data_IF_202720671743
#
_entry.id   IF_202720671743
#
_cell.length_a   1.000
_cell.length_b   1.000
_cell.length_c   1.000
_cell.angle_alpha   90.00
_cell.angle_beta   90.00
_cell.angle_gamma   90.00
#
_symmetry.space_group_name_H-M   'P 1'
#
loop_
_entity.id
_entity.type
_entity.pdbx_description
1 polymer ?
#
# COMPACT_ATOMS: atom_id res chain seq x y z
N UNK A 1 -1.30 -3.04 22.48
CA UNK A 1 -1.72 -4.71 22.61
C UNK A 1 -0.76 -5.29 22.70
N UNK A 2 0.49 -5.54 22.31
CA UNK A 2 1.57 -6.28 22.04
C UNK A 2 1.32 -7.38 22.96
N UNK A 3 1.66 -8.38 22.75
CA UNK A 3 2.06 -9.83 23.92
C UNK A 3 3.56 -9.92 24.16
N UNK A 4 4.41 -9.48 24.08
CA UNK A 4 5.89 -9.65 24.09
C UNK A 4 6.51 -8.38 24.80
N UNK A 5 7.35 -8.77 24.71
CA UNK A 5 8.75 -7.63 24.92
C UNK A 5 8.85 -6.30 24.73
N UNK A 6 8.33 -5.83 23.54
CA UNK A 6 8.32 -4.94 22.74
C UNK A 6 8.44 -3.49 22.97
N UNK A 7 7.64 -3.50 24.35
CA UNK A 7 6.89 -2.04 24.80
C UNK A 7 8.24 -2.06 25.60
N UNK A 8 8.73 -2.85 26.42
CA UNK A 8 9.83 -2.84 27.34
C UNK A 8 11.18 -2.25 26.99
N UNK A 9 11.63 -2.88 25.83
CA UNK A 9 12.73 -2.84 25.35
C UNK A 9 12.63 -1.43 23.95
N UNK A 10 11.77 -0.88 23.65
CA UNK A 10 12.07 0.09 23.15
C UNK A 10 11.47 1.47 24.63
N UNK A 11 10.69 1.16 25.34
CA UNK A 11 11.36 1.91 26.69
C UNK A 11 12.62 2.12 26.87
N UNK A 12 13.69 0.76 27.33
CA UNK A 12 15.24 1.08 27.33
C UNK A 12 15.67 1.28 26.62
N UNK A 13 15.28 1.38 24.95
CA UNK A 13 16.22 2.21 23.86
C UNK A 13 16.05 3.73 23.89
N UNK A 14 14.59 4.05 24.86
CA UNK A 14 14.29 5.19 24.79
C UNK A 14 15.49 6.09 25.77
N UNK A 15 15.58 5.39 26.84
CA UNK A 15 15.85 5.82 27.83
C UNK A 15 17.82 6.01 27.77
N UNK A 16 18.24 5.44 26.76
CA UNK A 16 19.45 4.78 26.37
C UNK A 16 19.97 6.75 25.65
N UNK A 17 18.46 7.38 24.99
CA UNK A 17 18.99 8.36 24.12
C UNK A 17 18.18 9.60 24.62
N UNK A 18 18.65 9.94 25.79
CA UNK A 18 17.70 11.10 26.87
C UNK A 18 17.39 12.52 25.99
N UNK A 19 18.53 12.75 25.20
CA UNK A 19 18.12 13.91 24.34
C UNK A 19 17.10 13.45 23.56
N UNK A 20 16.88 12.63 22.92
CA UNK A 20 15.24 12.51 21.85
C UNK A 20 14.20 11.62 22.93
N UNK A 21 14.27 11.56 24.12
CA UNK A 21 12.68 11.23 24.88
C UNK A 21 11.72 12.01 24.52
N UNK A 22 12.30 13.33 24.71
CA UNK A 22 10.96 14.44 24.66
C UNK A 22 10.21 14.38 23.15
N UNK A 23 10.69 13.87 21.85
CA UNK A 23 10.44 13.55 20.66
C UNK A 23 9.83 12.10 20.46
N UNK A 24 9.65 11.29 21.21
CA UNK A 24 9.28 10.19 21.01
C UNK A 24 7.78 10.16 22.11
N UNK A 25 6.60 9.65 21.17
CA UNK A 25 5.17 9.67 21.26
C UNK A 25 4.96 7.94 21.67
N UNK A 26 5.01 7.66 22.71
CA UNK A 26 4.46 5.71 22.81
C UNK A 26 2.76 6.20 22.92
N UNK A 27 1.90 5.26 22.10
CA UNK A 27 1.00 5.58 22.48
C UNK A 27 0.01 3.82 22.78
N UNK A 28 0.21 3.55 23.61
CA UNK A 28 -0.84 2.28 23.75
C UNK A 28 -2.44 2.64 23.68
N UNK A 29 -3.07 1.72 22.62
CA UNK A 29 -3.87 1.52 23.28
C UNK A 29 -4.99 0.45 23.89
N UNK A 30 -6.21 0.28 24.15
CA UNK A 30 -6.66 -0.05 25.28
C UNK A 30 -6.82 -1.59 24.68
N UNK A 31 -7.82 -1.61 23.30
CA UNK A 31 -7.85 -2.67 22.83
C UNK A 31 -7.39 -2.60 21.10
N UNK A 32 -7.03 -3.40 20.53
CA UNK A 32 -6.03 -3.76 19.14
C UNK A 32 -7.28 -3.27 18.41
N UNK A 33 -6.57 -2.14 17.50
CA UNK A 33 -7.39 -1.69 16.52
C UNK A 33 -6.61 -1.75 15.38
N UNK A 34 -5.63 -2.90 15.18
CA UNK A 34 -5.63 -3.54 13.73
C UNK A 34 -4.10 -2.79 13.64
N UNK A 35 -3.77 -2.69 12.57
CA UNK A 35 -2.67 -2.02 11.60
C UNK A 35 -3.22 -0.99 10.98
N UNK A 36 -4.35 -0.97 10.81
CA UNK A 36 -5.15 0.78 9.79
C UNK A 36 -5.60 1.34 11.23
N UNK A 37 -5.85 0.78 12.14
CA UNK A 37 -6.03 1.64 12.87
C UNK A 37 -4.87 2.23 13.98
N UNK A 38 -3.84 1.85 13.81
CA UNK A 38 -2.50 2.06 15.02
C UNK A 38 -1.31 3.07 13.93
N UNK A 39 -1.85 3.10 12.72
CA UNK A 39 -1.14 3.98 11.79
C UNK A 39 -1.54 5.15 11.60
N UNK A 40 -3.32 5.47 11.86
CA UNK A 40 -4.20 6.31 12.04
C UNK A 40 -3.82 7.24 13.18
N UNK A 41 -3.65 6.48 14.45
CA UNK A 41 -3.34 6.98 15.76
C UNK A 41 -1.74 7.80 15.75
N UNK A 42 -1.08 6.93 14.90
CA UNK A 42 0.32 7.62 15.19
C UNK A 42 0.50 9.12 14.79
N UNK A 43 -0.06 8.63 12.93
CA UNK A 43 -0.34 9.96 12.17
C UNK A 43 -1.01 11.46 13.00
N UNK A 44 -2.32 10.99 13.47
CA UNK A 44 -3.14 11.66 14.51
C UNK A 44 -1.98 12.47 15.49
N UNK A 45 -1.01 11.80 15.96
CA UNK A 45 0.02 11.99 17.28
C UNK A 45 1.31 13.16 16.34
N UNK A 46 1.29 12.72 15.55
CA UNK A 46 2.80 13.34 15.24
C UNK A 46 2.38 14.80 14.51
N UNK A 47 3.52 15.26 14.35
CA UNK A 47 3.85 16.86 14.09
C UNK A 47 4.87 17.45 13.03
N UNK A 48 5.58 15.97 12.41
CA UNK A 48 6.45 16.45 11.82
C UNK A 48 6.09 17.04 9.97
N UNK A 49 6.55 17.91 9.43
CA UNK A 49 6.37 18.38 8.02
C UNK A 49 6.04 17.29 6.74
N UNK A 50 6.72 16.09 7.60
CA UNK A 50 6.65 14.89 6.25
C UNK A 50 6.36 13.77 7.41
N UNK A 51 5.88 13.08 6.85
CA UNK A 51 5.51 11.65 7.39
C UNK A 51 6.08 10.57 6.88
N UNK A 52 6.73 9.23 7.49
CA UNK A 52 7.43 8.23 7.25
C UNK A 52 6.86 7.44 7.98
N UNK A 53 6.39 6.25 7.24
CA UNK A 53 6.10 4.76 8.06
C UNK A 53 7.43 4.10 8.37
N UNK A 54 7.59 3.27 8.82
CA UNK A 54 8.64 2.27 9.43
C UNK A 54 7.99 1.15 10.12
N UNK A 55 8.04 0.01 9.15
CA UNK A 55 7.53 -1.38 9.77
C UNK A 55 8.46 -1.79 11.41
N UNK A 56 7.83 -2.41 12.52
CA UNK A 56 8.51 -2.27 13.83
C UNK A 56 9.41 -3.56 13.49
N UNK A 57 9.40 -4.40 12.63
CA UNK A 57 10.53 -5.33 12.57
C UNK A 57 12.10 -5.28 10.46
N UNK A 58 11.35 -3.56 10.48
CA UNK A 58 12.40 -3.67 9.17
C UNK A 58 13.51 -2.98 9.89
N UNK A 59 14.75 -2.32 8.87
CA UNK A 59 15.35 -1.26 9.45
C UNK A 59 15.74 -0.35 8.49
N UNK A 60 16.19 0.98 9.08
CA UNK A 60 16.89 2.34 7.52
C UNK A 60 18.43 2.13 7.84
N UNK A 61 18.62 2.36 6.89
CA UNK A 61 19.88 3.50 6.62
C UNK A 61 19.90 4.74 7.43
N UNK A 62 20.89 5.05 8.35
CA UNK A 62 21.09 5.84 9.56
C UNK A 62 21.44 6.94 8.21
N UNK A 63 21.59 7.21 7.30
CA UNK A 63 20.93 8.86 6.49
C UNK A 63 20.14 8.66 5.53
N UNK A 64 18.54 7.65 5.71
CA UNK A 64 17.43 7.66 5.01
C UNK A 64 16.65 8.62 4.80
N UNK A 65 16.48 9.33 6.56
CA UNK A 65 15.68 10.38 6.73
C UNK A 65 16.50 11.58 5.71
N UNK A 66 17.49 11.87 5.90
CA UNK A 66 18.68 13.36 5.22
C UNK A 66 18.11 13.08 3.86
N UNK A 67 18.28 11.85 3.22
CA UNK A 67 18.26 11.72 1.47
C UNK A 67 17.37 12.20 1.31
N UNK A 68 15.90 11.38 1.85
CA UNK A 68 14.34 11.78 1.38
C UNK A 68 14.20 13.14 1.88
N UNK A 69 14.40 13.53 2.58
CA UNK A 69 14.29 15.20 3.11
C UNK A 69 15.39 16.03 2.05
N UNK A 70 16.16 15.78 1.95
CA UNK A 70 17.28 16.82 0.58
C UNK A 70 16.27 16.62 -0.30
N UNK A 71 16.39 15.58 -1.18
CA UNK A 71 15.17 15.34 -2.34
C UNK A 71 14.11 16.04 -2.39
N UNK A 72 13.00 15.89 -0.97
CA UNK A 72 11.72 16.62 -1.50
C UNK A 72 12.04 18.09 -0.67
N UNK A 73 12.97 18.56 -0.55
CA UNK A 73 13.06 19.79 -0.60
C UNK A 73 13.85 20.52 -1.86
N UNK A 74 14.54 19.43 -2.58
CA UNK A 74 15.39 20.26 -3.78
C UNK A 74 14.24 20.08 -4.89
N UNK A 75 13.13 19.30 -4.92
CA UNK A 75 12.15 18.62 -5.79
C UNK A 75 10.47 19.56 -5.92
N UNK A 76 10.85 20.08 -4.78
CA UNK A 76 9.78 20.34 -3.77
C UNK A 76 8.37 19.20 -4.35
N UNK A 77 8.51 18.34 -3.82
CA UNK A 77 7.85 17.26 -4.22
C UNK A 77 6.95 16.97 -3.03
N UNK A 78 5.63 16.24 -2.92
CA UNK A 78 4.99 15.99 -2.23
C UNK A 78 4.84 14.45 -1.73
N UNK A 79 5.53 13.65 -2.05
CA UNK A 79 5.95 12.76 -2.02
C UNK A 79 7.47 12.32 -2.02
N UNK A 80 8.25 11.72 -1.49
CA UNK A 80 9.60 11.08 -2.65
C UNK A 80 9.63 9.32 -1.87
N UNK A 81 10.35 8.55 -2.82
CA UNK A 81 10.12 7.46 -2.81
C UNK A 81 11.71 7.13 -3.18
N UNK A 82 12.37 6.34 -2.37
CA UNK A 82 13.51 5.78 -2.38
C UNK A 82 13.58 4.38 -2.30
N UNK A 83 14.68 3.96 -2.99
CA UNK A 83 15.08 2.50 -3.20
C UNK A 83 15.18 1.76 -1.87
N UNK A 84 15.03 0.24 -2.07
CA UNK A 84 14.75 -0.20 -0.75
C UNK A 84 15.39 -1.96 -1.06
N UNK A 85 16.25 -2.24 -0.02
CA UNK A 85 16.98 -3.95 -0.70
C UNK A 85 16.42 -4.69 0.62
N UNK A 86 16.60 -5.82 0.31
CA UNK A 86 16.19 -7.14 1.28
C UNK A 86 17.34 -7.48 2.05
N UNK A 87 16.93 -7.56 3.66
CA UNK A 87 17.86 -7.90 4.58
C UNK A 87 17.09 -9.31 4.73
N UNK A 88 18.53 -10.00 4.82
CA UNK A 88 18.36 -11.08 5.42
C UNK A 88 19.70 -11.57 6.12
N UNK A 89 19.48 -12.32 7.12
CA UNK A 89 21.24 -12.52 7.56
C UNK A 89 22.07 -12.40 8.31
N UNK A 90 21.43 -10.43 8.52
CA UNK A 90 22.47 -9.74 8.79
C UNK A 90 22.87 -9.04 7.88
N UNK A 91 22.82 -9.03 6.34
CA UNK A 91 22.85 -8.25 5.09
C UNK A 91 22.15 -8.10 4.19
N UNK A 92 22.06 -6.71 3.52
CA UNK A 92 21.66 -6.59 2.46
C UNK A 92 21.42 -7.61 0.82
N UNK A 93 20.91 -8.29 0.79
CA UNK A 93 20.74 -9.10 -0.33
C UNK A 93 20.43 -8.96 -1.63
N UNK A 94 19.37 -8.08 -2.24
CA UNK A 94 19.09 -7.44 -3.32
C UNK A 94 18.32 -5.79 -3.14
N UNK A 95 18.86 -5.34 -4.19
CA UNK A 95 18.47 -3.78 -4.19
C UNK A 95 17.02 -3.73 -4.98
N UNK A 96 16.14 -3.16 -4.19
CA UNK A 96 14.98 -2.41 -5.41
C UNK A 96 15.22 -0.89 -6.21
N UNK A 97 15.29 -0.39 -6.66
CA UNK A 97 15.33 0.86 -7.60
C UNK A 97 14.09 1.51 -7.29
N UNK A 98 13.79 2.65 -7.15
CA UNK A 98 12.89 3.52 -6.96
C UNK A 98 11.76 3.11 -8.38
N UNK A 99 10.82 3.19 -8.30
CA UNK A 99 10.12 3.34 -9.63
C UNK A 99 9.96 4.31 -10.49
N UNK A 100 10.57 4.84 -11.51
CA UNK A 100 10.60 5.93 -12.33
C UNK A 100 9.83 5.95 -13.63
N UNK A 101 8.43 5.83 -13.40
CA UNK A 101 7.00 5.85 -14.44
C UNK A 101 6.52 6.63 -14.21
N UNK A 102 6.18 7.62 -15.36
CA UNK A 102 5.38 8.99 -15.15
C UNK A 102 4.27 8.58 -14.05
N UNK A 103 3.78 10.28 -13.73
CA UNK A 103 2.77 10.24 -12.60
C UNK A 103 1.31 9.15 -13.00
N UNK A 104 0.97 9.02 -14.54
CA UNK A 104 0.03 8.53 -14.49
C UNK A 104 -0.02 7.21 -14.81
N UNK A 105 1.37 7.00 -15.38
CA UNK A 105 1.67 5.03 -15.46
C UNK A 105 1.89 4.49 -14.36
N UNK A 106 2.55 5.11 -13.49
CA UNK A 106 2.28 4.76 -11.83
C UNK A 106 0.89 4.87 -11.27
N UNK A 107 0.11 5.65 -11.48
CA UNK A 107 -0.98 5.73 -10.86
C UNK A 107 -2.20 4.26 -11.76
N UNK A 108 -1.43 4.02 -12.78
CA UNK A 108 -2.14 2.82 -13.08
C UNK A 108 -1.71 1.64 -13.02
N UNK A 109 -0.86 1.23 -12.89
CA UNK A 109 -0.16 0.81 -12.23
C UNK A 109 -0.52 0.19 -10.73
N UNK A 110 -1.00 1.20 -9.59
CA UNK A 110 -0.95 0.92 -8.90
C UNK A 110 -2.49 0.47 -8.62
N UNK A 111 -3.66 0.87 -9.40
CA UNK A 111 -4.68 0.51 -9.73
C UNK A 111 -4.88 -0.65 -10.02
N UNK A 112 -4.34 -1.09 -11.20
CA UNK A 112 -4.31 -2.20 -11.72
C UNK A 112 -3.93 -3.60 -10.53
N UNK A 113 -3.40 -3.34 -9.69
CA UNK A 113 -2.93 -4.06 -8.46
C UNK A 113 -1.43 -4.64 -8.99
N UNK A 114 -0.61 -4.38 -9.69
CA UNK A 114 0.38 -4.65 -11.15
C UNK A 114 1.34 -4.44 -10.10
N UNK A 115 2.41 -5.23 -9.37
CA UNK A 115 3.66 -4.99 -9.10
C UNK A 115 4.45 -4.09 -8.48
N UNK A 116 3.66 -2.56 -8.93
CA UNK A 116 4.43 -1.36 -8.91
C UNK A 116 4.26 -1.41 -6.79
N UNK A 117 5.11 -0.80 -6.42
CA UNK A 117 5.35 -0.97 -4.98
C UNK A 117 4.26 -0.31 -4.33
N UNK A 118 2.95 -0.92 -4.18
CA UNK A 118 2.19 0.08 -2.99
C UNK A 118 2.70 0.49 -1.65
N UNK A 119 3.50 -0.03 -1.21
CA UNK A 119 4.03 0.14 0.34
C UNK A 119 4.02 1.67 0.50
N UNK A 120 3.78 1.08 1.97
CA UNK A 120 3.58 3.19 2.56
C UNK A 120 4.97 3.30 2.56
N UNK A 121 5.76 2.13 3.45
CA UNK A 121 7.26 2.60 4.02
C UNK A 121 7.99 2.74 2.48
N UNK A 122 9.78 3.09 2.90
CA UNK A 122 10.49 3.32 2.32
C UNK A 122 10.12 5.05 1.25
N UNK A 123 9.45 5.82 1.71
CA UNK A 123 9.09 6.97 1.51
C UNK A 123 8.78 7.85 2.58
N UNK A 124 8.55 9.63 1.98
CA UNK A 124 7.90 10.26 2.67
C UNK A 124 7.08 11.35 1.90
N UNK A 125 6.14 11.35 2.75
CA UNK A 125 4.43 12.15 2.60
C UNK A 125 4.69 13.65 2.84
N UNK A 126 4.51 14.49 2.36
CA UNK A 126 4.00 15.89 2.49
C UNK A 126 2.63 15.48 3.58
N UNK A 127 2.59 16.07 4.94
CA UNK A 127 1.61 15.87 5.87
C UNK A 127 0.21 16.99 5.21
N UNK A 128 0.80 17.97 4.75
CA UNK A 128 -0.35 18.68 4.44
C UNK A 128 -1.18 18.35 3.21
N UNK A 129 -0.60 17.36 2.44
CA UNK A 129 -1.09 16.79 1.10
C UNK A 129 -2.20 15.76 1.92
N UNK A 130 -2.11 14.93 2.96
CA UNK A 130 -2.54 14.02 3.73
C UNK A 130 -3.84 14.71 4.38
N UNK A 131 -3.86 15.45 5.11
CA UNK A 131 -4.48 16.20 5.32
C UNK A 131 -5.48 16.87 4.50
N UNK A 132 -5.32 17.83 3.83
CA UNK A 132 -5.81 18.22 2.53
C UNK A 132 -6.96 17.46 1.91
N UNK A 133 -6.50 16.59 1.40
CA UNK A 133 -6.95 15.28 1.11
C UNK A 133 -7.91 14.05 1.94
N UNK A 134 -7.80 14.43 3.28
CA UNK A 134 -8.80 13.61 3.77
C UNK A 134 -7.97 11.89 4.05
N UNK A 135 -6.55 11.69 3.24
CA UNK A 135 -6.18 10.25 3.23
C UNK A 135 -5.47 9.75 4.77
N UNK A 136 -5.83 9.43 5.38
CA UNK A 136 -5.64 8.15 5.89
C UNK A 136 -5.22 6.88 6.35
N UNK A 137 -4.95 5.78 6.92
CA UNK A 137 -5.27 4.87 6.85
C UNK A 137 -6.46 4.65 8.23
N UNK A 138 -7.15 3.40 7.45
CA UNK A 138 -8.71 3.50 8.02
C UNK A 138 -8.72 1.75 8.73
N UNK A 139 -9.39 2.44 10.16
CA UNK A 139 -9.28 0.73 11.54
C UNK A 139 -10.12 0.00 10.51
N UNK A 140 -9.74 -1.33 11.11
CA UNK A 140 -10.50 -2.62 10.08
C UNK A 140 -10.10 -2.82 8.64
N UNK A 141 -9.26 -2.00 8.29
CA UNK A 141 -8.28 -2.48 7.36
C UNK A 141 -7.00 -2.65 7.72
N UNK A 142 -6.76 -3.83 7.92
CA UNK A 142 -5.49 -3.93 8.06
C UNK A 142 -4.59 -5.44 7.28
N UNK A 143 -5.31 -5.50 5.95
CA UNK A 143 -4.01 -6.45 4.87
C UNK A 143 -4.71 -5.40 3.53
N UNK A 144 -3.75 -5.32 2.56
CA UNK A 144 -3.75 -4.21 1.97
C UNK A 144 -4.06 -2.45 2.32
N UNK A 145 -4.01 -2.48 3.59
CA UNK A 145 -4.05 -0.78 4.18
C UNK A 145 -3.11 0.11 3.31
N UNK A 146 -1.56 -0.10 3.18
CA UNK A 146 -1.03 0.20 2.17
C UNK A 146 -1.17 0.47 0.49
N UNK A 147 -2.29 -0.25 0.36
CA UNK A 147 -2.88 -0.09 -0.90
C UNK A 147 -4.16 0.72 -1.05
N UNK A 148 -4.41 0.84 0.73
CA UNK A 148 -5.78 1.67 0.41
C UNK A 148 -5.31 3.44 0.39
N UNK A 149 -4.26 3.78 1.28
CA UNK A 149 -3.49 4.63 1.77
C UNK A 149 -2.60 5.33 -0.08
N UNK A 150 -1.59 4.53 -0.67
CA UNK A 150 -0.95 4.84 -1.71
C UNK A 150 -1.45 5.48 -2.97
N UNK A 151 -2.65 4.36 -2.92
CA UNK A 151 -3.58 4.47 -4.37
C UNK A 151 -4.07 5.86 -4.28
N UNK A 152 -4.86 6.03 -3.40
CA UNK A 152 -5.51 7.53 -3.23
C UNK A 152 -4.85 8.61 -2.89
N UNK A 153 -3.28 8.81 -2.11
CA UNK A 153 -2.48 10.14 -2.14
C UNK A 153 -1.90 9.96 -3.63
N UNK A 154 -1.76 9.34 -4.34
CA UNK A 154 -0.60 9.26 -5.53
C UNK A 154 -1.45 10.32 -6.70
N UNK A 155 -2.54 10.12 -6.82
CA UNK A 155 -4.01 10.53 -7.48
C UNK A 155 -3.44 12.14 -7.49
N UNK A 156 -3.34 12.81 -6.14
CA UNK A 156 -2.88 13.98 -6.01
C UNK A 156 -1.19 14.77 -6.12
N UNK A 157 -0.69 13.69 -5.95
CA UNK A 157 0.94 14.05 -5.44
C UNK A 157 1.95 14.58 -6.52
N UNK A 158 2.36 15.35 -6.58
CA UNK A 158 3.59 15.55 -7.32
C UNK A 158 4.87 15.02 -6.50
N UNK A 159 5.52 13.37 -7.44
CA UNK A 159 6.41 12.74 -6.92
C UNK A 159 7.65 12.69 -7.84
N UNK A 160 8.32 12.41 -6.94
CA UNK A 160 9.82 12.35 -6.94
C UNK A 160 10.52 10.96 -6.64
N UNK A 161 11.80 10.59 -6.77
CA UNK A 161 12.13 9.51 -6.71
C UNK A 161 13.73 9.68 -6.57
N UNK A 162 14.47 8.56 -5.74
CA UNK A 162 16.03 8.56 -5.70
C UNK A 162 16.10 7.30 -5.71
N UNK A 163 17.38 6.71 -6.17
CA UNK A 163 17.59 5.14 -5.89
C UNK A 163 18.19 4.86 -5.16
N UNK A 164 18.53 5.91 -4.35
CA UNK A 164 19.69 5.25 -3.03
C UNK A 164 18.45 4.36 -1.81
N UNK A 165 19.45 4.00 -1.63
CA UNK A 165 18.56 2.78 -0.45
C UNK A 165 17.96 3.23 0.97
N UNK A 166 16.85 3.92 1.00
CA UNK A 166 16.02 4.02 2.29
C UNK A 166 15.36 3.35 2.87
N UNK A 167 15.65 2.09 3.09
CA UNK A 167 14.59 1.03 3.68
C UNK A 167 15.76 -0.50 3.77
N UNK A 168 15.27 -0.97 4.53
CA UNK A 168 15.96 -2.86 4.45
C UNK A 168 14.61 -3.35 4.99
N UNK A 169 13.77 -4.24 3.71
CA UNK A 169 12.93 -5.17 4.45
C UNK A 169 13.35 -6.35 4.57
N UNK A 170 12.87 -6.95 5.94
CA UNK A 170 13.09 -8.12 6.64
C UNK A 170 12.34 -9.24 5.72
N UNK A 171 13.40 -9.96 5.46
CA UNK A 171 12.92 -11.47 4.43
C UNK A 171 12.80 -12.57 5.74
N UNK A 172 13.86 -12.44 6.76
CA UNK A 172 14.47 -13.73 7.55
C UNK A 172 12.72 -13.45 9.13
N UNK A 173 12.14 -12.88 8.83
CA UNK A 173 10.83 -12.77 9.42
C UNK A 173 9.30 -13.86 9.20
N UNK A 174 9.36 -15.00 9.44
CA UNK A 174 8.87 -15.80 9.37
C UNK A 174 7.39 -15.96 10.16
N UNK A 175 7.40 -14.93 10.83
CA UNK A 175 5.88 -14.23 11.17
C UNK A 175 5.06 -13.42 10.74
N UNK A 176 5.53 -12.91 9.26
CA UNK A 176 5.05 -12.33 8.41
C UNK A 176 4.20 -12.32 8.35
N UNK A 177 3.04 -11.39 8.48
CA UNK A 177 1.72 -10.96 8.41
C UNK A 177 0.89 -11.88 7.07
N UNK A 178 1.66 -11.63 6.09
CA UNK A 178 2.17 -11.56 4.40
C UNK A 178 1.77 -13.28 3.85
N UNK A 179 2.05 -13.71 4.87
CA UNK A 179 2.11 -15.37 4.11
C UNK A 179 1.28 -16.73 4.69
N UNK A 180 -0.22 -16.03 4.97
CA UNK A 180 -1.29 -16.14 5.43
C UNK A 180 -2.47 -15.32 5.06
N UNK A 181 -3.25 -15.93 3.62
CA UNK A 181 -4.07 -15.30 3.36
C UNK A 181 -5.39 -15.56 3.56
N UNK A 182 -6.07 -15.30 5.11
CA UNK A 182 -7.22 -15.60 5.95
C UNK A 182 -8.68 -14.95 5.32
N UNK A 183 -9.51 -15.43 5.49
CA UNK A 183 -10.42 -15.14 5.01
C UNK A 183 -10.97 -13.60 6.09
N UNK A 184 -10.05 -12.59 6.99
CA UNK A 184 -10.45 -11.95 7.33
C UNK A 184 -9.38 -10.89 6.58
N UNK A 185 -8.48 -11.53 6.16
CA UNK A 185 -7.43 -10.66 5.00
C UNK A 185 -7.77 -10.44 3.31
N UNK A 186 -9.15 -11.71 3.54
CA UNK A 186 -9.40 -11.21 1.81
C UNK A 186 -10.82 -10.33 2.21
N UNK A 187 -11.23 -10.42 3.08
CA UNK A 187 -12.44 -9.51 3.74
C UNK A 187 -11.77 -7.99 3.84
N UNK A 188 -10.42 -7.76 4.46
CA UNK A 188 -9.96 -6.33 4.57
C UNK A 188 -9.32 -5.91 3.11
N UNK A 189 -9.12 -6.55 2.01
CA UNK A 189 -8.74 -6.69 0.69
C UNK A 189 -10.26 -5.81 0.35
N UNK A 190 -11.14 -6.75 -0.04
CA UNK A 190 -12.18 -5.99 -0.64
C UNK A 190 -12.61 -4.49 -0.03
N UNK A 191 -12.43 -4.18 1.04
CA UNK A 191 -13.01 -2.99 2.06
C UNK A 191 -11.62 -2.13 1.31
N UNK A 192 -10.48 -2.12 1.18
CA UNK A 192 -9.49 -1.32 0.59
C UNK A 192 -9.80 -1.22 -0.79
N UNK A 193 -10.23 -1.80 -1.80
CA UNK A 193 -10.29 -1.85 -2.91
C UNK A 193 -11.78 -1.23 -3.37
N UNK A 194 -12.68 -1.45 -2.09
CA UNK A 194 -13.99 -0.17 -2.14
C UNK A 194 -13.35 1.21 -1.91
N UNK A 195 -13.00 1.57 -1.14
CA UNK A 195 -12.12 2.61 -0.77
C UNK A 195 -11.91 2.86 -1.79
N UNK A 196 -10.94 2.66 -2.82
CA UNK A 196 -9.76 2.77 -3.64
C UNK A 196 -10.80 3.56 -4.72
N UNK A 197 -11.88 2.04 -5.29
CA UNK A 197 -12.58 2.40 -6.31
C UNK A 197 -13.66 3.44 -6.02
N UNK A 198 -14.26 3.67 -4.90
CA UNK A 198 -15.19 5.31 -4.54
C UNK A 198 -14.48 6.33 -5.04
N UNK A 199 -13.01 6.29 -4.13
CA UNK A 199 -12.46 7.29 -4.30
C UNK A 199 -12.11 7.51 -6.10
N UNK A 200 -11.65 7.10 -6.92
CA UNK A 200 -11.33 6.86 -8.00
C UNK A 200 -12.79 7.38 -8.52
N UNK A 201 -13.92 6.80 -8.45
CA UNK A 201 -15.58 7.62 -8.90
C UNK A 201 -15.62 9.19 -8.66
N UNK A 202 -14.99 9.06 -7.44
CA UNK A 202 -15.10 10.62 -7.43
C UNK A 202 -14.40 11.73 -7.82
N UNK A 203 -13.24 11.12 -7.87
CA UNK A 203 -12.39 12.05 -8.59
C UNK A 203 -11.89 12.03 -10.03
N UNK A 204 -12.05 11.00 -10.47
CA UNK A 204 -12.01 10.62 -11.99
C UNK A 204 -12.60 11.71 -12.93
N UNK A 205 -13.40 12.08 -13.25
CA UNK A 205 -14.18 12.92 -14.08
C UNK A 205 -14.11 12.45 -15.34
N UNK A 206 -12.77 12.42 -15.54
CA UNK A 206 -12.36 12.11 -17.35
C UNK A 206 -12.29 10.61 -17.58
N UNK A 207 -12.33 9.60 -16.57
CA UNK A 207 -12.66 8.39 -16.65
C UNK A 207 -10.88 7.32 -17.28
N UNK A 208 -9.94 8.21 -16.92
CA UNK A 208 -8.68 7.53 -17.43
C UNK A 208 -8.09 6.86 -16.48
N UNK A 209 -8.82 6.52 -14.76
CA UNK A 209 -8.36 5.59 -14.28
C UNK A 209 -9.48 4.46 -14.39
N UNK A 210 -10.25 4.51 -14.87
CA UNK A 210 -11.53 3.29 -14.39
C UNK A 210 -11.21 2.10 -15.17
N UNK A 211 -10.37 1.84 -16.38
CA UNK A 211 -10.22 0.67 -16.55
C UNK A 211 -9.13 0.21 -16.14
N UNK A 212 -8.27 1.00 -15.10
CA UNK A 212 -7.28 0.47 -14.30
C UNK A 212 -8.08 0.03 -13.05
N UNK A 213 -8.73 0.51 -12.73
CA UNK A 213 -9.66 -0.16 -11.37
C UNK A 213 -10.15 -1.19 -11.27
N UNK A 214 -10.96 -1.22 -12.73
CA UNK A 214 -11.62 -2.98 -13.18
C UNK A 214 -10.69 -3.70 -13.37
N UNK A 215 -9.58 -3.51 -13.61
CA UNK A 215 -8.29 -4.54 -13.40
C UNK A 215 -7.92 -5.20 -12.11
N UNK A 216 -8.19 -3.99 -11.12
CA UNK A 216 -7.60 -4.36 -10.08
C UNK A 216 -8.78 -5.10 -9.22
N UNK A 217 -10.18 -4.75 -9.65
CA UNK A 217 -11.12 -5.39 -9.15
C UNK A 217 -11.19 -7.30 -10.02
N UNK A 218 -10.64 -7.11 -11.12
CA UNK A 218 -11.08 -8.76 -11.37
C UNK A 218 -9.89 -9.24 -10.50
N UNK A 219 -8.69 -8.89 -10.44
CA UNK A 219 -8.10 -9.44 -9.43
C UNK A 219 -8.37 -9.56 -8.28
N UNK A 220 -8.86 -8.70 -7.54
CA UNK A 220 -9.24 -8.80 -6.12
C UNK A 220 -10.37 -10.44 -6.19
N UNK A 221 -11.49 -10.21 -7.20
CA UNK A 221 -11.96 -11.48 -7.19
C UNK A 221 -11.34 -13.25 -7.77
N UNK A 222 -10.49 -12.80 -8.47
CA UNK A 222 -9.50 -14.10 -8.89
C UNK A 222 -9.01 -14.63 -7.42
N UNK A 223 -8.15 -13.61 -6.55
CA UNK A 223 -7.76 -13.95 -5.33
C UNK A 223 -8.68 -14.77 -4.43
N UNK A 224 -9.55 -14.06 -4.48
CA UNK A 224 -11.02 -14.59 -3.82
C UNK A 224 -11.10 -16.25 -3.79
N UNK A 225 -11.51 -16.50 -5.35
CA UNK A 225 -11.65 -17.46 -6.05
C UNK A 225 -10.70 -18.37 -5.68
N UNK A 226 -9.23 -18.11 -5.91
CA UNK A 226 -8.37 -19.07 -5.49
C UNK A 226 -7.98 -19.37 -4.62
N UNK A 227 -8.75 -18.59 -3.13
CA UNK A 227 -8.65 -19.11 -1.79
C UNK A 227 -9.77 -19.74 -1.17
N UNK A 228 -10.85 -19.85 -1.91
CA UNK A 228 -12.17 -19.87 -2.00
C UNK A 228 -13.04 -19.33 -0.87
N UNK A 229 -12.71 -18.47 -1.11
CA UNK A 229 -13.70 -17.13 -0.45
C UNK A 229 -15.31 -17.33 -1.56
N UNK A 230 -16.13 -17.68 -0.80
CA UNK A 230 -17.74 -17.02 -1.52
C UNK A 230 -18.10 -15.90 -1.75
N UNK A 231 -17.96 -15.68 -3.36
CA UNK A 231 -17.85 -14.51 -4.18
C UNK A 231 -19.14 -13.57 -3.78
N UNK A 232 -20.18 -13.85 -2.87
CA UNK A 232 -21.58 -13.75 -2.25
C UNK A 232 -20.90 -12.26 -1.17
N UNK A 233 -20.08 -13.23 -0.50
CA UNK A 233 -19.29 -12.47 0.83
C UNK A 233 -18.47 -11.21 0.21
N UNK A 234 -17.63 -11.29 -0.88
CA UNK A 234 -16.91 -9.90 -1.40
C UNK A 234 -18.41 -8.93 -2.22
N UNK A 235 -19.30 -9.63 -2.69
CA UNK A 235 -19.94 -8.84 -3.26
C UNK A 235 -20.50 -7.68 -1.98
N UNK A 236 -20.99 -8.15 -0.73
CA UNK A 236 -21.37 -7.62 0.10
C UNK A 236 -20.48 -6.65 0.59
N UNK A 237 -19.38 -6.39 0.32
CA UNK A 237 -18.48 -5.62 1.03
C UNK A 237 -17.88 -5.15 0.03
N UNK A 238 -18.18 -5.16 -1.12
CA UNK A 238 -17.53 -4.33 -2.64
C UNK A 238 -18.57 -4.14 -3.20
N UNK A 239 -19.18 -2.90 -3.52
CA UNK A 239 -20.56 -2.52 -4.05
C UNK A 239 -19.75 -1.93 -5.41
N UNK A 240 -18.66 -1.99 -5.64
CA UNK A 240 -18.21 -1.15 -6.88
C UNK A 240 -18.76 -2.07 -8.21
N UNK A 241 -19.10 -1.43 -9.06
CA UNK A 241 -19.26 -1.89 -10.20
C UNK A 241 -18.56 -2.06 -11.63
N UNK A 242 -17.96 -3.38 -11.96
CA UNK A 242 -16.81 -3.49 -12.58
C UNK A 242 -17.29 -2.56 -14.20
N UNK A 243 -17.14 -2.07 -14.78
CA UNK A 243 -17.46 -1.22 -16.58
C UNK A 243 -17.05 -2.03 -17.57
N UNK A 244 -15.75 -2.42 -17.36
CA UNK A 244 -15.26 -2.60 -18.53
C UNK A 244 -15.51 -3.88 -19.22
N UNK A 245 -16.10 -4.16 -20.35
CA UNK A 245 -16.87 -5.82 -21.12
C UNK A 245 -16.19 -6.76 -20.89
N UNK A 246 -14.48 -6.69 -21.20
CA UNK A 246 -14.00 -7.93 -20.97
C UNK A 246 -13.83 -8.33 -19.24
N UNK A 247 -13.79 -7.07 -18.13
CA UNK A 247 -13.40 -7.00 -16.34
C UNK A 247 -14.85 -7.88 -16.36
N UNK A 248 -16.04 -7.05 -16.61
CA UNK A 248 -17.26 -7.91 -16.29
C UNK A 248 -17.55 -9.31 -16.34
N UNK A 249 -16.62 -9.73 -18.08
CA UNK A 249 -17.08 -11.46 -18.76
C UNK A 249 -16.21 -12.12 -17.05
N UNK A 250 -15.00 -11.49 -16.88
CA UNK A 250 -14.41 -12.54 -15.98
C UNK A 250 -14.98 -12.25 -14.37
N UNK A 251 -15.37 -11.14 -14.03
CA UNK A 251 -16.17 -11.58 -12.97
C UNK A 251 -17.30 -12.39 -12.93
N UNK A 252 -17.96 -12.25 -13.82
CA UNK A 252 -19.33 -13.01 -14.38
C UNK A 252 -18.75 -14.55 -14.37
N UNK A 253 -17.37 -15.07 -15.46
CA UNK A 253 -17.37 -16.31 -15.24
C UNK A 253 -17.07 -16.82 -13.81
N UNK A 254 -16.54 -15.70 -13.01
CA UNK A 254 -15.59 -16.83 -11.70
C UNK A 254 -17.20 -16.68 -10.87
N UNK A 255 -17.81 -15.61 -11.36
CA UNK A 255 -19.33 -16.15 -10.21
C UNK A 255 -20.06 -17.51 -10.69
N UNK A 256 -19.81 -17.90 -11.73
CA UNK A 256 -20.50 -18.86 -12.20
C UNK A 256 -19.71 -20.52 -11.76
N UNK A 257 -18.61 -20.05 -11.16
CA UNK A 257 -17.77 -21.12 -10.88
C UNK A 257 -16.83 -21.65 -12.01
N UNK A 258 -16.56 -20.72 -12.75
CA UNK A 258 -15.50 -21.15 -13.49
C UNK A 258 -14.37 -21.17 -12.89
N UNK A 259 -13.52 -22.43 -13.06
CA UNK A 259 -11.69 -22.40 -12.66
C UNK A 259 -11.07 -21.21 -13.14
N UNK A 260 -9.82 -20.65 -11.93
CA UNK A 260 -9.60 -19.09 -12.07
C UNK A 260 -8.57 -19.25 -13.13
N UNK A 261 -8.05 -20.53 -13.32
CA UNK A 261 -7.14 -20.96 -14.71
C UNK A 261 -7.51 -20.55 -15.85
N UNK A 262 -8.91 -20.92 -15.89
CA UNK A 262 -9.70 -20.36 -17.48
C UNK A 262 -9.69 -18.87 -17.62
N UNK A 263 -10.11 -18.49 -16.54
CA UNK A 263 -10.33 -16.92 -16.56
C UNK A 263 -9.20 -16.22 -16.39
N UNK A 264 -8.01 -16.89 -15.84
CA UNK A 264 -6.30 -15.85 -16.21
C UNK A 264 -6.30 -16.08 -17.40
N UNK A 265 -6.51 -16.98 -18.42
CA UNK A 265 -5.87 -16.72 -19.76
C UNK A 265 -6.69 -15.33 -20.35
N UNK A 266 -7.37 -15.24 -20.19
CA UNK A 266 -8.54 -13.76 -20.75
C UNK A 266 -7.83 -12.72 -20.22
N UNK A 267 -8.07 -12.53 -18.55
CA UNK A 267 -7.49 -11.49 -17.62
C UNK A 267 -6.09 -10.79 -17.85
N UNK A 268 -5.19 -12.14 -18.18
CA UNK A 268 -3.88 -11.95 -18.77
C UNK A 268 -3.28 -11.41 -19.50
N UNK A 269 -4.32 -11.98 -20.87
CA UNK A 269 -3.99 -11.29 -22.43
C UNK A 269 -4.78 -9.73 -22.05
N UNK A 270 -5.95 -9.72 -21.75
CA UNK A 270 -6.14 -8.25 -21.40
C UNK A 270 -5.28 -7.29 -21.16
N UNK A 271 -5.09 -7.69 -19.80
CA UNK A 271 -4.08 -6.87 -19.19
C UNK A 271 -2.79 -6.80 -19.52
N UNK A 272 -2.09 -7.72 -20.38
CA UNK A 272 -0.84 -7.63 -21.23
C UNK A 272 -1.22 -6.19 -22.19
N UNK A 273 -2.68 -6.25 -22.83
CA UNK A 273 -2.91 -5.37 -23.85
C UNK A 273 -3.00 -4.16 -23.36
N UNK A 274 -3.50 -3.89 -22.16
CA UNK A 274 -3.51 -2.65 -21.47
C UNK A 274 -2.23 -2.00 -21.13
N UNK A 275 -1.87 -3.11 -20.27
CA UNK A 275 0.10 -2.58 -20.03
C UNK A 275 0.84 -1.98 -21.31
N UNK A 276 0.77 -2.87 -22.52
CA UNK A 276 1.03 -1.93 -23.82
C UNK A 276 0.94 -0.74 -24.38
N UNK A 277 -0.50 -0.34 -23.94
CA UNK A 277 -1.17 0.51 -24.11
C UNK A 277 -0.39 1.55 -23.66
N UNK A 278 -0.49 1.73 -21.89
CA UNK A 278 0.08 2.78 -21.56
C UNK A 278 1.92 3.12 -21.78
N UNK A 279 2.08 2.03 -22.14
CA UNK A 279 3.70 2.19 -22.24
C UNK A 279 3.86 3.28 -23.72
N UNK A 280 2.92 3.26 -24.45
CA UNK A 280 2.82 3.92 -25.97
C UNK A 280 1.72 5.35 -26.10
N UNK A 281 1.35 6.02 -24.61
CA UNK A 281 0.59 7.30 -24.75
C UNK A 281 1.82 7.65 -23.32
#
# INVERSE_FOLDING_TARGET
CTKDRSVEILQQTIDRFPERKSQVILIQHEHNKGLGGARHTAFAASRGRYIMHVDSDDLLPLDAVEKLVKAAEKSGADIVDGGFADWENGQATLFHPAAHDSHRTYQRKLLCQNITSNRIWGRIYRRDLLENHGIYSVEGIDYSEDYAVVARVMYFAKRYFIDDVVYYYRKDNITSYTHDISEKNLTSHFKACQLVASFIEQHDNKGIYRTATDIGMVNAYRVAAEQHLPLEKADSICTYRVTHPVCRLCVALLRRGWKVKHVNLLYLLFRRIYNLQIFRR
#
